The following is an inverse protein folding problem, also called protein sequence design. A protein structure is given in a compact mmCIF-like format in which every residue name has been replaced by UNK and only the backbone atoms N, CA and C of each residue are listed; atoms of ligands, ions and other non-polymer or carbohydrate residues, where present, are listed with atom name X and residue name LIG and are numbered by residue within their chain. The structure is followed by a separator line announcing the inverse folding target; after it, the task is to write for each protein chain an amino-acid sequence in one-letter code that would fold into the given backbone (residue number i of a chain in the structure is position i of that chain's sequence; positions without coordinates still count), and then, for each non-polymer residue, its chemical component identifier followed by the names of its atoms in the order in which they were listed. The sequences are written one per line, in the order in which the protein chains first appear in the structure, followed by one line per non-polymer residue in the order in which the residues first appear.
data_IF_329585270738
#
_entry.id   IF_329585270738
#
_cell.length_a   1.000
_cell.length_b   1.000
_cell.length_c   1.000
_cell.angle_alpha   90.00
_cell.angle_beta   90.00
_cell.angle_gamma   90.00
#
_symmetry.space_group_name_H-M   'P 1'
#
loop_
_entity.id
_entity.type
_entity.pdbx_description
1 polymer ?
#
# COMPACT_ATOMS: atom_id res chain seq x y z
N UNK A 1 -1.51 -22.82 -17.49
CA UNK A 1 -1.81 -24.32 -17.00
C UNK A 1 -0.62 -24.55 -16.58
N UNK A 2 -0.70 -25.62 -15.89
CA UNK A 2 0.13 -26.18 -14.94
C UNK A 2 0.90 -27.39 -15.98
N UNK A 3 2.16 -27.01 -16.38
CA UNK A 3 2.68 -28.25 -16.90
C UNK A 3 3.47 -29.20 -16.54
N UNK A 4 4.26 -28.77 -14.88
CA UNK A 4 4.95 -29.70 -14.11
C UNK A 4 4.64 -29.71 -13.22
N UNK A 5 4.70 -30.79 -12.12
CA UNK A 5 4.87 -30.59 -10.63
C UNK A 5 5.70 -31.29 -10.25
N UNK A 6 6.61 -30.76 -9.13
CA UNK A 6 7.53 -31.60 -8.48
C UNK A 6 7.27 -31.72 -6.80
N UNK A 7 7.32 -32.82 -5.87
CA UNK A 7 6.87 -32.60 -4.59
C UNK A 7 8.10 -33.53 -3.96
N UNK A 8 8.45 -32.61 -2.97
CA UNK A 8 9.77 -33.80 -2.46
C UNK A 8 8.72 -33.65 -0.72
N UNK A 9 9.16 -34.42 -0.21
CA UNK A 9 8.78 -34.47 1.46
C UNK A 9 7.67 -34.41 2.05
N UNK A 10 6.07 -34.04 1.32
CA UNK A 10 4.70 -33.54 1.41
C UNK A 10 3.94 -34.46 2.12
N UNK A 11 3.28 -33.88 2.97
CA UNK A 11 2.55 -35.05 3.75
C UNK A 11 2.91 -36.58 3.74
N UNK A 12 2.21 -37.56 2.74
CA UNK A 12 2.67 -38.78 2.55
C UNK A 12 3.55 -39.39 1.00
N UNK A 13 4.06 -38.23 0.89
CA UNK A 13 4.76 -38.43 -0.55
C UNK A 13 5.79 -37.90 -0.44
N UNK A 14 7.28 -38.48 -0.39
CA UNK A 14 8.40 -39.05 -0.16
C UNK A 14 8.87 -38.19 -1.58
N UNK A 15 8.59 -38.31 -2.64
CA UNK A 15 9.16 -37.64 -4.09
C UNK A 15 7.88 -38.58 -5.00
N UNK A 16 7.44 -37.16 -5.47
CA UNK A 16 6.67 -37.66 -7.15
C UNK A 16 7.09 -36.22 -7.77
N UNK A 17 7.19 -36.81 -9.14
CA UNK A 17 6.85 -35.96 -10.52
C UNK A 17 6.29 -35.92 -11.17
N UNK A 18 5.18 -35.29 -11.93
CA UNK A 18 4.34 -35.02 -12.74
C UNK A 18 4.37 -34.25 -13.80
N UNK A 19 3.91 -34.58 -15.12
CA UNK A 19 3.91 -34.53 -16.44
C UNK A 19 2.90 -33.90 -16.87
N UNK A 20 2.47 -32.57 -16.51
CA UNK A 20 0.25 -32.34 -17.45
C UNK A 20 0.59 -32.19 -18.94
N UNK A 21 -0.63 -32.61 -19.33
CA UNK A 21 -0.52 -32.34 -20.69
C UNK A 21 -2.20 -31.45 -21.05
N UNK A 22 -2.49 -30.62 -21.82
CA UNK A 22 -3.70 -29.53 -22.32
C UNK A 22 -4.59 -30.50 -22.37
N UNK A 23 -5.69 -29.99 -21.56
CA UNK A 23 -7.79 -30.66 -21.87
C UNK A 23 -7.52 -31.27 -20.29
N UNK A 24 -8.17 -32.65 -20.05
CA UNK A 24 -8.95 -33.03 -19.40
C UNK A 24 -7.28 -33.90 -18.39
N UNK A 25 -6.65 -33.77 -17.14
CA UNK A 25 -6.27 -34.93 -16.83
C UNK A 25 -7.33 -36.19 -15.57
N UNK A 26 -7.09 -36.95 -15.57
CA UNK A 26 -7.94 -37.76 -14.91
C UNK A 26 -7.03 -38.25 -13.82
N UNK A 27 -7.22 -38.19 -12.47
CA UNK A 27 -6.45 -38.96 -11.10
C UNK A 27 -7.03 -39.87 -10.87
N UNK A 28 -6.85 -40.83 -10.56
CA UNK A 28 -7.42 -41.94 -9.73
C UNK A 28 -6.50 -42.74 -9.07
N UNK A 29 -6.93 -43.73 -8.43
CA UNK A 29 -6.44 -44.29 -6.99
C UNK A 29 -7.37 -45.32 -6.02
N UNK A 30 -6.79 -45.70 -5.49
CA UNK A 30 -7.73 -46.81 -4.46
C UNK A 30 -8.55 -45.81 -3.19
N UNK A 31 -7.18 -45.31 -2.52
CA UNK A 31 -7.80 -44.21 -1.36
C UNK A 31 -7.86 -43.23 -1.91
N UNK A 32 -8.62 -42.14 -1.27
CA UNK A 32 -8.68 -40.76 -1.47
C UNK A 32 -7.25 -39.62 -0.93
N UNK A 33 -6.54 -40.32 -0.24
CA UNK A 33 -5.40 -39.43 0.67
C UNK A 33 -4.89 -38.71 -0.84
N UNK A 34 -4.33 -40.03 -1.37
CA UNK A 34 -3.33 -39.56 -2.42
C UNK A 34 -3.71 -38.39 -3.68
N UNK A 35 -4.89 -38.39 -4.08
CA UNK A 35 -5.55 -37.20 -5.12
C UNK A 35 -5.78 -36.02 -4.01
N UNK A 36 -5.86 -36.02 -2.61
CA UNK A 36 -6.31 -34.76 -1.79
C UNK A 36 -5.40 -33.99 -1.88
N UNK A 37 -3.45 -34.64 -1.33
CA UNK A 37 -2.32 -33.94 -1.45
C UNK A 37 -1.74 -33.74 -2.59
N UNK A 38 -2.13 -34.45 -4.20
CA UNK A 38 -1.98 -33.68 -4.95
C UNK A 38 -2.76 -32.13 -5.05
N UNK A 39 -4.35 -31.96 -4.69
CA UNK A 39 -4.64 -30.72 -4.71
C UNK A 39 -4.34 -29.88 -3.99
N UNK A 40 -3.88 -30.51 -2.69
CA UNK A 40 -3.29 -29.30 -1.32
C UNK A 40 -1.92 -28.57 -1.74
N UNK A 41 -1.08 -29.63 -2.81
CA UNK A 41 0.06 -29.23 -3.56
C UNK A 41 -0.38 -28.56 -4.33
N UNK A 42 -1.07 -28.50 -5.12
CA UNK A 42 -1.14 -27.61 -6.33
C UNK A 42 -2.19 -26.18 -5.42
N UNK A 43 -2.63 -26.34 -4.33
CA UNK A 43 -3.35 -25.47 -3.80
C UNK A 43 -2.12 -24.53 -3.07
N UNK A 44 -1.60 -24.83 -2.12
CA UNK A 44 -0.06 -24.20 -2.17
C UNK A 44 0.77 -23.52 -3.28
N UNK A 45 0.93 -24.34 -4.24
CA UNK A 45 1.29 -23.20 -5.79
C UNK A 45 0.60 -21.85 -5.79
N UNK A 46 -0.93 -22.64 -5.56
CA UNK A 46 -1.89 -21.43 -5.96
C UNK A 46 -1.73 -20.33 -4.74
N UNK A 47 -1.14 -20.18 -3.56
CA UNK A 47 -0.91 -18.77 -3.01
C UNK A 47 -1.61 -19.77 -1.38
N UNK A 48 -2.45 -20.71 -1.34
CA UNK A 48 -2.74 -21.09 -0.42
C UNK A 48 -1.45 -21.19 0.97
N UNK A 49 -2.44 -21.16 1.68
CA UNK A 49 -1.11 -21.19 3.55
C UNK A 49 -0.49 -22.30 3.34
N UNK A 50 0.98 -22.39 3.78
CA UNK A 50 1.47 -23.22 4.31
C UNK A 50 1.31 -23.83 6.06
N UNK A 51 1.10 -24.88 5.71
CA UNK A 51 0.70 -25.75 7.58
C UNK A 51 2.54 -26.45 7.69
N UNK A 52 2.83 -26.44 9.12
CA UNK A 52 3.77 -27.06 9.64
C UNK A 52 3.59 -29.32 9.41
N UNK A 53 1.76 -29.26 9.44
CA UNK A 53 1.55 -30.72 9.41
C UNK A 53 1.87 -30.91 7.56
N UNK A 54 1.73 -30.19 7.19
CA UNK A 54 2.32 -30.90 5.32
C UNK A 54 3.57 -31.42 5.23
N UNK A 55 4.70 -31.11 5.94
CA UNK A 55 6.00 -32.20 5.80
C UNK A 55 5.88 -33.21 6.95
N UNK A 56 6.31 -34.22 5.55
CA UNK A 56 6.21 -35.60 6.13
C UNK A 56 7.03 -35.68 7.19
N UNK A 57 6.28 -36.35 8.03
CA UNK A 57 7.13 -37.09 9.05
C UNK A 57 8.32 -37.35 8.98
N UNK A 58 9.39 -37.34 10.04
CA UNK A 58 10.92 -37.41 9.71
C UNK A 58 11.53 -36.95 8.87
N UNK A 59 11.26 -35.59 8.17
CA UNK A 59 11.91 -34.52 7.41
C UNK A 59 12.01 -33.03 8.13
N UNK A 60 13.00 -32.61 8.11
CA UNK A 60 12.61 -31.29 8.33
C UNK A 60 12.19 -29.96 7.37
N UNK A 61 12.27 -31.12 6.57
CA UNK A 61 11.51 -29.79 5.37
C UNK A 61 10.74 -30.32 4.17
N UNK A 62 9.90 -29.84 3.76
CA UNK A 62 8.86 -30.59 2.59
C UNK A 62 9.78 -29.38 0.98
N UNK A 63 9.64 -29.33 -0.17
CA UNK A 63 9.23 -28.95 -1.11
C UNK A 63 8.43 -29.38 -2.47
N UNK A 64 7.85 -28.27 -2.74
CA UNK A 64 6.65 -28.27 -4.02
C UNK A 64 7.05 -27.06 -4.80
N UNK A 65 7.11 -28.00 -6.13
CA UNK A 65 7.49 -26.84 -7.31
C UNK A 65 6.55 -26.67 -8.72
N UNK A 66 5.91 -25.91 -8.88
CA UNK A 66 5.45 -26.03 -10.54
C UNK A 66 5.67 -25.22 -11.33
N UNK A 67 5.75 -25.89 -12.98
CA UNK A 67 5.50 -25.21 -13.78
C UNK A 67 4.19 -24.45 -14.69
N UNK A 68 4.29 -23.13 -14.04
CA UNK A 68 2.62 -22.90 -14.85
C UNK A 68 3.06 -21.95 -16.60
N UNK A 69 2.61 -22.57 -17.54
CA UNK A 69 2.50 -22.07 -18.88
C UNK A 69 1.15 -21.17 -19.02
N UNK A 70 1.84 -19.35 -19.27
CA UNK A 70 0.87 -18.16 -19.45
C UNK A 70 1.03 -18.36 -21.11
N UNK A 71 -0.60 -17.80 -21.15
CA UNK A 71 -1.07 -17.16 -23.00
C UNK A 71 -0.20 -16.35 -23.08
N UNK A 72 -0.18 -15.53 -24.03
CA UNK A 72 0.30 -14.23 -24.52
C UNK A 72 -0.56 -12.51 -23.78
N UNK A 73 -1.58 -13.50 -23.76
CA UNK A 73 -2.73 -12.37 -23.19
C UNK A 73 -3.24 -12.61 -22.12
N UNK A 74 -2.17 -13.42 -20.92
CA UNK A 74 -2.57 -14.18 -19.72
C UNK A 74 -2.61 -12.55 -18.49
N UNK A 75 -3.28 -12.42 -17.87
CA UNK A 75 -2.98 -11.15 -16.54
C UNK A 75 -2.28 -11.43 -15.58
N UNK A 76 -1.82 -12.86 -15.21
CA UNK A 76 -0.59 -12.97 -14.57
C UNK A 76 1.05 -12.50 -14.85
N UNK A 77 0.62 -11.81 -16.77
CA UNK A 77 2.23 -11.77 -16.97
C UNK A 77 2.08 -10.20 -16.56
N UNK A 78 0.80 -9.44 -16.57
CA UNK A 78 0.79 -7.91 -15.90
C UNK A 78 1.53 -7.67 -14.66
N UNK A 79 0.96 -8.60 -13.75
CA UNK A 79 1.21 -8.96 -12.22
C UNK A 79 2.60 -9.07 -12.22
N UNK A 80 2.90 -9.53 -12.51
CA UNK A 80 4.64 -10.50 -12.34
C UNK A 80 5.69 -9.30 -13.41
N UNK A 81 5.06 -8.39 -14.51
CA UNK A 81 6.38 -7.63 -15.06
C UNK A 81 5.89 -6.62 -14.10
N UNK A 82 4.78 -6.29 -13.14
CA UNK A 82 4.76 -5.08 -12.21
C UNK A 82 5.74 -5.42 -10.84
N UNK A 83 5.91 -6.28 -10.45
CA UNK A 83 6.55 -7.21 -9.56
C UNK A 83 8.15 -6.79 -9.97
N UNK A 84 8.27 -7.24 -11.27
CA UNK A 84 9.99 -7.23 -11.63
C UNK A 84 10.45 -8.49 -11.44
N UNK A 85 9.17 -9.25 -11.84
CA UNK A 85 9.52 -11.28 -11.47
C UNK A 85 9.71 -11.84 -13.13
N UNK A 86 9.15 -10.90 -14.04
CA UNK A 86 8.69 -11.44 -15.59
C UNK A 86 9.81 -11.50 -16.08
N UNK A 87 10.77 -12.70 -16.68
CA UNK A 87 11.73 -13.37 -16.83
C UNK A 87 11.61 -12.90 -18.68
N UNK A 88 10.29 -12.83 -19.33
CA UNK A 88 10.24 -13.06 -20.96
C UNK A 88 9.97 -14.18 -21.25
N UNK A 89 9.63 -15.28 -20.44
CA UNK A 89 9.36 -16.81 -20.33
C UNK A 89 7.63 -16.63 -20.55
N UNK A 90 7.28 -17.90 -21.24
CA UNK A 90 5.79 -17.97 -21.46
C UNK A 90 5.25 -18.46 -20.38
N UNK A 91 6.35 -18.62 -19.91
CA UNK A 91 5.95 -19.86 -18.08
C UNK A 91 6.67 -19.21 -17.06
N UNK A 92 5.77 -19.29 -15.53
CA UNK A 92 6.19 -18.68 -14.55
C UNK A 92 6.18 -20.12 -13.47
N UNK A 93 7.61 -19.79 -12.89
CA UNK A 93 7.76 -21.27 -12.45
C UNK A 93 7.72 -20.72 -10.46
N UNK A 94 6.82 -21.54 -9.61
CA UNK A 94 6.91 -21.35 -8.45
C UNK A 94 7.22 -22.59 -7.59
N UNK A 95 8.10 -22.04 -6.35
CA UNK A 95 8.49 -22.83 -5.76
C UNK A 95 7.97 -22.14 -4.20
N UNK A 96 7.36 -23.62 -3.41
CA UNK A 96 7.39 -23.49 -1.94
C UNK A 96 8.14 -24.65 -0.87
N UNK A 97 9.08 -23.81 -0.07
CA UNK A 97 9.59 -24.76 0.97
C UNK A 97 8.84 -24.38 2.42
N UNK A 98 8.90 -25.21 2.89
CA UNK A 98 8.01 -25.68 4.24
C UNK A 98 9.32 -25.81 5.06
N UNK A 99 9.21 -25.39 6.27
CA UNK A 99 10.07 -26.26 7.30
C UNK A 99 9.32 -26.60 8.63
N UNK A 100 9.50 -27.79 9.24
CA UNK A 100 8.92 -27.75 10.43
C UNK A 100 9.07 -26.92 11.74
N UNK A 101 10.29 -26.12 11.54
CA UNK A 101 10.71 -24.95 12.23
C UNK A 101 9.50 -23.61 12.29
N UNK A 102 8.35 -24.23 10.99
CA UNK A 102 7.62 -22.92 10.84
C UNK A 102 8.31 -21.46 9.63
N UNK A 103 9.51 -22.00 9.06
CA UNK A 103 9.93 -21.16 8.05
C UNK A 103 9.60 -21.45 7.15
N UNK A 104 8.26 -20.32 5.85
CA UNK A 104 8.41 -20.59 5.14
C UNK A 104 9.11 -19.92 3.89
N UNK A 105 9.30 -20.72 2.35
CA UNK A 105 9.69 -19.43 1.57
C UNK A 105 8.99 -19.55 0.50
N UNK A 106 8.72 -18.84 -0.50
CA UNK A 106 8.29 -18.43 -1.27
C UNK A 106 8.99 -18.13 -2.70
N UNK A 107 9.33 -19.21 -3.80
CA UNK A 107 10.03 -18.54 -4.37
C UNK A 107 9.49 -18.15 -5.75
N UNK A 108 9.24 -17.55 -6.84
CA UNK A 108 8.60 -17.12 -8.10
C UNK A 108 10.13 -16.87 -9.20
N UNK A 109 9.83 -17.60 -10.33
CA UNK A 109 11.10 -17.15 -11.01
C UNK A 109 12.34 -16.90 -10.60
N UNK A 110 12.31 -18.15 -9.66
CA UNK A 110 13.65 -17.92 -8.48
C UNK A 110 14.15 -17.26 -8.27
N UNK A 111 12.98 -16.11 -7.75
CA UNK A 111 13.47 -14.93 -6.42
C UNK A 111 12.68 -15.25 -5.43
N UNK A 112 12.91 -14.84 -4.46
CA UNK A 112 12.38 -14.54 -3.59
C UNK A 112 10.92 -13.59 -3.48
N UNK A 113 10.05 -14.29 -2.78
CA UNK A 113 8.90 -13.43 -2.84
C UNK A 113 8.15 -13.42 -1.56
N UNK A 114 6.82 -12.92 -1.44
CA UNK A 114 6.07 -13.21 -0.05
C UNK A 114 4.89 -14.08 -0.31
N UNK A 115 4.21 -14.71 0.82
CA UNK A 115 2.81 -15.29 0.55
C UNK A 115 1.63 -14.54 -0.10
N UNK A 116 1.85 -13.28 0.41
CA UNK A 116 0.87 -11.99 -0.54
C UNK A 116 0.86 -12.07 -1.41
N UNK A 117 2.19 -11.78 -2.29
CA UNK A 117 2.22 -11.53 -3.59
C UNK A 117 1.43 -13.01 -4.34
N UNK A 118 2.00 -13.73 -3.91
CA UNK A 118 1.63 -15.35 -4.57
C UNK A 118 0.05 -15.24 -4.53
N UNK A 119 -0.47 -15.41 -3.22
CA UNK A 119 -2.17 -15.64 -2.67
C UNK A 119 -2.78 -14.60 -3.61
N UNK A 120 -2.53 -13.04 -4.44
CA UNK A 120 -3.02 -12.35 -5.37
C UNK A 120 -2.52 -12.99 -6.96
N UNK A 121 -1.30 -13.45 -7.05
CA UNK A 121 -1.07 -14.42 -8.48
C UNK A 121 -1.79 -15.78 -8.88
N UNK A 122 -1.91 -16.17 -7.65
CA UNK A 122 -2.44 -17.78 -7.44
C UNK A 122 -3.91 -17.87 -8.43
N UNK A 123 -4.91 -17.31 -7.69
CA UNK A 123 -6.21 -17.34 -8.05
C UNK A 123 -6.59 -16.90 -10.01
N UNK A 124 -4.84 -16.17 -10.44
CA UNK A 124 -4.90 -15.85 -12.02
C UNK A 124 -4.27 -17.25 -12.50
N UNK A 125 -3.63 -18.58 -11.63
CA UNK A 125 -2.79 -19.30 -12.38
C UNK A 125 -3.60 -20.79 -12.64
N UNK A 126 -4.45 -20.60 -11.06
CA UNK A 126 -5.51 -21.99 -10.95
C UNK A 126 -6.69 -21.74 -10.13
N UNK A 127 -7.75 -22.63 -11.11
CA UNK A 127 -8.54 -22.13 -9.72
C UNK A 127 -8.97 -23.61 -9.16
N UNK A 128 -9.14 -23.81 -7.81
CA UNK A 128 -9.13 -25.06 -7.24
C UNK A 128 -10.37 -24.84 -6.61
N UNK A 129 -11.11 -26.30 -6.99
CA UNK A 129 -12.23 -26.60 -6.16
C UNK A 129 -12.21 -28.31 -5.37
N UNK A 130 -12.30 -27.91 -3.89
CA UNK A 130 -12.45 -29.28 -3.03
C UNK A 130 -13.37 -28.50 -1.62
N UNK A 131 -12.97 -28.93 -0.95
CA UNK A 131 -13.74 -29.10 0.11
C UNK A 131 -13.87 -27.89 1.71
N UNK A 132 -13.03 -27.09 1.01
CA UNK A 132 -12.29 -26.23 2.11
C UNK A 132 -12.30 -24.36 1.46
N UNK A 133 -12.89 -24.63 -0.10
CA UNK A 133 -12.74 -23.20 -0.99
C UNK A 133 -14.06 -21.97 -0.57
N UNK A 134 -13.26 -21.19 -0.45
CA UNK A 134 -14.11 -19.78 -0.68
C UNK A 134 -14.10 -19.94 -2.04
N UNK A 135 -15.09 -20.40 -3.12
CA UNK A 135 -15.42 -20.37 -4.34
C UNK A 135 -15.38 -19.02 -5.29
N UNK A 136 -14.87 -18.66 -5.95
CA UNK A 136 -15.03 -17.51 -6.91
C UNK A 136 -15.94 -16.97 -6.95
N UNK A 137 -17.34 -18.20 -7.30
CA UNK A 137 -17.92 -17.95 -7.88
C UNK A 137 -19.66 -17.94 -6.17
N UNK A 138 -18.45 -18.10 -5.14
CA UNK A 138 -19.65 -17.71 -3.73
C UNK A 138 -18.92 -16.18 -3.60
N UNK A 139 -18.18 -15.35 -3.96
CA UNK A 139 -17.34 -14.39 -3.53
C UNK A 139 -18.38 -13.36 -3.70
N UNK A 140 -18.69 -12.74 -3.29
CA UNK A 140 -19.94 -11.46 -3.84
C UNK A 140 -19.38 -10.56 -4.60
N UNK A 141 -18.50 -10.24 -4.57
CA UNK A 141 -17.57 -8.91 -5.49
C UNK A 141 -17.09 -9.40 -6.92
N UNK A 142 -17.27 -10.71 -7.20
CA UNK A 142 -16.84 -11.72 -8.57
C UNK A 142 -18.04 -11.28 -9.41
N UNK A 143 -19.32 -11.58 -8.61
CA UNK A 143 -20.44 -11.38 -8.98
C UNK A 143 -20.93 -10.46 -10.20
N UNK A 144 -20.48 -8.89 -9.77
CA UNK A 144 -20.79 -8.03 -11.02
C UNK A 144 -20.22 -8.20 -12.25
N UNK A 145 -18.85 -8.82 -11.57
CA UNK A 145 -18.16 -9.17 -13.38
C UNK A 145 -18.97 -10.08 -14.07
N UNK A 146 -19.44 -11.02 -13.59
CA UNK A 146 -20.36 -12.27 -14.07
C UNK A 146 -21.68 -11.49 -15.08
N UNK A 147 -22.27 -10.67 -14.02
CA UNK A 147 -23.68 -10.13 -14.46
C UNK A 147 -23.21 -9.13 -15.53
N UNK A 148 -22.03 -8.36 -15.57
CA UNK A 148 -21.63 -7.31 -16.49
C UNK A 148 -21.46 -8.17 -17.78
N UNK A 149 -20.66 -9.20 -17.64
CA UNK A 149 -20.58 -10.62 -18.69
C UNK A 149 -21.17 -10.80 -19.35
N UNK A 150 -22.40 -11.20 -18.77
CA UNK A 150 -23.43 -11.31 -19.37
C UNK A 150 -24.66 -10.19 -20.19
N UNK A 151 -24.77 -9.27 -19.16
CA UNK A 151 -25.20 -8.01 -19.81
C UNK A 151 -24.46 -7.75 -21.01
N UNK A 152 -23.11 -8.22 -21.72
CA UNK A 152 -22.67 -6.96 -22.23
C UNK A 152 -22.03 -6.41 -22.16
N UNK A 153 -21.62 -5.46 -20.88
CA UNK A 153 -21.93 -3.85 -20.45
C UNK A 153 -20.38 -3.69 -20.78
N UNK A 154 -19.33 -4.44 -20.88
CA UNK A 154 -17.96 -3.97 -21.45
C UNK A 154 -17.63 -2.73 -21.47
N UNK A 155 -18.52 -2.20 -22.76
CA UNK A 155 -18.07 -0.66 -23.12
C UNK A 155 -18.43 0.62 -22.04
N UNK A 156 -19.93 0.21 -21.50
CA UNK A 156 -20.52 0.79 -20.55
C UNK A 156 -19.57 0.91 -19.16
N UNK A 157 -19.21 -0.12 -18.64
CA UNK A 157 -18.37 -0.22 -17.55
C UNK A 157 -16.64 0.61 -18.15
N UNK A 158 -15.93 0.33 -19.24
CA UNK A 158 -14.96 1.56 -19.34
C UNK A 158 -15.39 2.94 -19.43
N UNK A 159 -16.26 3.01 -19.93
CA UNK A 159 -17.03 4.46 -20.18
C UNK A 159 -17.38 4.61 -18.29
N UNK A 160 -17.39 4.26 -17.49
CA UNK A 160 -17.67 4.52 -16.44
C UNK A 160 -16.53 4.57 -15.64
N UNK A 161 -15.68 3.98 -15.78
CA UNK A 161 -14.11 3.71 -14.90
C UNK A 161 -13.23 5.46 -15.75
N UNK A 162 -13.40 5.39 -16.83
CA UNK A 162 -13.44 6.53 -17.14
C UNK A 162 -13.60 7.84 -16.83
N UNK A 163 -14.99 7.99 -16.43
CA UNK A 163 -15.86 9.10 -15.22
C UNK A 163 -15.23 8.88 -14.32
N UNK A 164 -15.24 7.56 -13.88
CA UNK A 164 -15.36 7.81 -12.02
C UNK A 164 -13.72 8.26 -11.95
N UNK A 165 -12.46 8.06 -12.48
CA UNK A 165 -10.53 8.68 -12.62
C UNK A 165 -11.10 10.15 -13.03
N UNK A 166 -11.85 10.73 -13.47
CA UNK A 166 -12.02 12.55 -13.76
C UNK A 166 -12.33 12.80 -12.73
N UNK A 167 -13.52 12.18 -11.94
CA UNK A 167 -14.48 12.53 -11.09
C UNK A 167 -13.22 12.72 -10.09
N UNK A 168 -12.89 11.55 -9.36
CA UNK A 168 -11.68 11.73 -8.53
C UNK A 168 -10.62 12.60 -8.33
N UNK A 169 -10.43 12.74 -9.71
CA UNK A 169 -9.32 13.78 -9.81
C UNK A 169 -9.79 14.76 -9.40
N UNK A 170 -10.69 15.60 -10.24
CA UNK A 170 -11.44 16.67 -9.96
C UNK A 170 -11.59 16.67 -8.24
N UNK A 171 -12.32 15.68 -7.51
CA UNK A 171 -12.53 16.25 -6.23
C UNK A 171 -11.38 16.16 -4.97
N UNK A 172 -10.41 15.43 -5.89
CA UNK A 172 -8.65 15.76 -5.03
C UNK A 172 -8.11 17.08 -5.31
N UNK A 173 -8.28 17.97 -6.43
CA UNK A 173 -7.99 19.13 -6.82
C UNK A 173 -8.58 20.38 -6.35
N UNK A 174 -9.93 19.78 -6.30
CA UNK A 174 -11.18 20.62 -5.01
C UNK A 174 -10.32 20.66 -3.43
N UNK A 175 -10.47 19.25 -2.99
CA UNK A 175 -9.99 19.53 -1.65
C UNK A 175 -8.64 20.17 -1.32
N UNK A 176 -7.67 20.30 -2.12
CA UNK A 176 -6.78 21.03 -2.56
C UNK A 176 -6.79 22.71 -2.17
N UNK A 177 -7.81 22.90 -3.86
CA UNK A 177 -7.54 24.44 -3.28
C UNK A 177 -8.77 24.81 -2.25
N UNK A 178 -9.81 24.46 -1.51
CA UNK A 178 -10.22 24.24 -0.38
C UNK A 178 -9.02 24.47 0.97
N UNK A 179 -8.09 23.30 1.59
CA UNK A 179 -7.37 23.32 2.33
C UNK A 179 -6.38 24.74 2.18
N UNK A 180 -5.85 25.10 0.83
CA UNK A 180 -5.04 26.33 0.96
C UNK A 180 -5.83 27.78 0.99
N UNK A 181 -7.35 27.29 1.00
CA UNK A 181 -8.08 28.78 0.75
C UNK A 181 -7.88 28.65 2.42
N UNK A 182 -8.29 27.96 3.35
CA UNK A 182 -8.17 28.34 5.12
C UNK A 182 -6.72 28.79 5.43
N UNK A 183 -5.65 28.14 4.69
CA UNK A 183 -4.27 28.63 4.86
C UNK A 183 -4.45 30.35 4.64
N UNK A 184 -4.54 30.68 3.52
CA UNK A 184 -4.82 31.99 3.53
C UNK A 184 -5.86 32.75 3.73
N UNK A 185 -7.07 32.19 4.23
CA UNK A 185 -7.69 33.35 5.06
C UNK A 185 -6.86 33.47 6.67
N UNK A 186 -6.26 32.79 7.04
CA UNK A 186 -5.08 32.73 8.62
C UNK A 186 -4.01 33.31 8.36
N UNK A 187 -3.42 33.66 7.41
CA UNK A 187 -2.66 34.43 6.95
C UNK A 187 -3.31 35.74 6.86
N UNK A 188 -4.15 35.83 5.98
CA UNK A 188 -4.72 37.41 6.09
C UNK A 188 -4.78 37.84 7.84
N UNK A 189 -5.72 36.91 8.06
CA UNK A 189 -6.26 37.63 9.74
C UNK A 189 -4.88 37.69 10.49
N UNK A 190 -3.85 36.95 10.37
CA UNK A 190 -2.75 37.07 11.39
C UNK A 190 -1.83 38.57 10.62
N UNK A 191 -1.62 38.89 9.54
CA UNK A 191 -1.27 40.24 8.74
C UNK A 191 -1.89 41.57 9.19
N UNK A 192 -3.72 41.36 9.32
CA UNK A 192 -4.36 42.22 9.72
C UNK A 192 -3.79 43.00 11.05
N UNK A 193 -3.97 42.05 12.12
CA UNK A 193 -3.52 41.97 13.20
C UNK A 193 -2.63 42.06 13.54
N UNK A 194 -1.11 42.12 12.79
CA UNK A 194 0.08 42.81 13.15
C UNK A 194 0.12 44.27 12.52
N UNK A 195 -0.81 44.60 11.58
CA UNK A 195 -0.44 45.57 11.26
C UNK A 195 -1.43 46.82 12.01
N UNK A 196 -2.58 46.30 12.73
CA UNK A 196 -3.39 47.10 13.35
C UNK A 196 -2.35 47.45 14.84
N UNK A 197 -1.72 46.02 15.38
CA UNK A 197 -1.05 46.53 16.80
C UNK A 197 0.41 47.54 16.45
N UNK A 198 0.80 47.39 15.03
CA UNK A 198 2.09 48.13 14.63
C UNK A 198 1.50 49.70 14.15
N UNK A 199 -0.07 49.69 13.81
CA UNK A 199 -0.71 51.08 13.39
C UNK A 199 -0.83 52.01 14.71
N UNK A 200 -1.45 51.04 15.79
CA UNK A 200 -1.53 51.64 17.18
C UNK A 200 -0.13 52.38 17.86
N UNK A 201 1.19 51.98 17.65
CA UNK A 201 2.37 52.26 18.07
C UNK A 201 2.57 53.61 17.59
N UNK A 202 1.78 54.13 16.51
CA UNK A 202 2.00 55.51 16.04
C UNK A 202 3.21 55.66 16.02
N UNK A 203 4.78 54.56 15.27
CA UNK A 203 5.91 54.48 15.45
C UNK A 203 6.27 55.81 14.18
N UNK A 204 6.89 56.95 14.20
CA UNK A 204 7.53 57.68 13.43
C UNK A 204 8.98 57.27 13.37
N UNK A 205 9.56 57.63 12.38
CA UNK A 205 11.25 58.34 11.87
C UNK A 205 11.70 58.26 13.01
N UNK A 206 12.87 58.32 13.79
CA UNK A 206 13.48 59.30 14.90
C UNK A 206 12.41 59.44 16.33
N UNK A 207 10.98 58.60 16.57
CA UNK A 207 10.51 58.80 17.52
C UNK A 207 11.45 58.57 18.97
N UNK A 208 12.01 57.22 18.61
CA UNK A 208 13.06 57.24 19.63
C UNK A 208 14.12 58.18 20.33
N UNK A 209 14.66 58.65 19.32
CA UNK A 209 15.23 59.97 19.54
C UNK A 209 14.87 61.06 20.43
N UNK A 210 13.54 61.28 19.66
CA UNK A 210 12.62 62.33 20.56
C UNK A 210 12.63 61.68 21.86
N UNK A 211 11.94 60.81 22.07
CA UNK A 211 11.22 60.37 23.65
C UNK A 211 12.86 59.93 24.70
N UNK A 212 13.80 59.61 23.82
CA UNK A 212 15.54 59.91 24.57
C UNK A 212 15.63 61.17 25.62
N UNK A 213 15.47 62.12 24.55
CA UNK A 213 15.80 63.58 24.82
C UNK A 213 14.37 63.82 25.72
N UNK A 214 13.51 64.19 25.81
CA UNK A 214 12.56 64.19 26.56
C UNK A 214 12.27 63.99 27.65
N UNK A 215 13.12 62.05 27.97
CA UNK A 215 13.44 61.57 29.48
C UNK A 215 14.51 62.01 29.71
N UNK A 216 15.70 62.73 28.94
CA UNK A 216 16.63 63.26 29.95
C UNK A 216 16.05 64.81 30.60
N UNK A 217 15.21 65.44 29.61
CA UNK A 217 14.95 66.68 30.33
C UNK A 217 14.07 66.47 31.36
N UNK A 218 13.05 65.48 31.21
CA UNK A 218 12.13 65.64 32.85
C UNK A 218 13.10 64.96 33.82
N UNK A 219 13.94 64.10 33.89
CA UNK A 219 14.61 63.37 34.40
C UNK A 219 15.76 64.06 35.24
N UNK A 220 16.38 65.26 34.53
CA UNK A 220 16.64 66.90 34.84
C UNK A 220 16.12 67.85 35.53
N UNK A 221 14.49 67.55 35.62
CA UNK A 221 13.35 68.78 35.66
C UNK A 221 13.39 69.42 36.93
N UNK A 222 13.85 67.84 37.92
CA UNK A 222 13.16 67.78 39.60
C UNK A 222 14.52 68.58 40.32
N UNK A 223 16.13 68.26 40.07
CA UNK A 223 16.78 69.02 40.13
C UNK A 223 17.06 70.41 39.61
N UNK A 224 16.48 70.59 38.24
CA UNK A 224 17.07 72.12 38.26
C UNK A 224 15.54 72.87 39.16
N UNK A 225 14.62 72.65 39.50
CA UNK A 225 13.84 73.51 40.08
C UNK A 225 14.11 73.55 41.30
N UNK A 226 14.84 72.28 42.35
CA UNK A 226 15.40 72.73 43.46
C UNK A 226 16.61 73.30 43.53
N UNK A 227 17.58 73.49 42.25
CA UNK A 227 18.31 74.62 42.18
C UNK A 227 18.15 75.92 42.11
N UNK A 228 16.59 75.91 40.93
CA UNK A 228 16.45 77.49 41.03
C UNK A 228 15.93 77.68 42.79
N UNK A 229 14.58 77.41 43.33
CA UNK A 229 14.42 77.53 44.40
C UNK A 229 15.67 77.23 45.82
N UNK A 230 16.29 76.35 45.59
CA UNK A 230 17.87 77.17 46.58
C UNK A 230 18.17 78.65 46.13
N UNK A 231 18.78 78.86 45.03
CA UNK A 231 18.81 80.39 44.12
C UNK A 231 18.28 81.41 44.71
N UNK A 232 16.84 80.94 44.52
CA UNK A 232 16.03 82.25 44.99
C UNK A 232 16.10 82.59 46.69
N UNK A 233 16.06 81.70 47.52
CA UNK A 233 16.32 81.61 48.80
C UNK A 233 17.40 82.27 49.23
N UNK A 234 18.47 82.11 48.72
CA UNK A 234 19.74 82.70 48.72
C UNK A 234 19.41 84.51 48.40
N UNK A 235 18.76 84.65 47.40
CA UNK A 235 18.80 86.00 46.63
C UNK A 235 17.72 86.85 46.90
N UNK A 236 16.23 86.14 47.51
CA UNK A 236 15.32 86.89 48.32
C UNK A 236 15.03 86.04 49.87
#
# INVERSE_FOLDING_TARGET
MLKFLSIENFALIESLQIDFHPGLTLITGETGSGKSILVDAVALLAGERASQEMVREGFEKARVEGIFALCPDHPARTVLERAGLARGEDEVVIRREISQAGTNKVFINNSISTQGFLAELGPLLADIHGQHDQQQLLQPRTHLEYLDAFGSNQAQLQELAALFHDWQDVKGRLAAIRESEKERLQKIDTCKYQIEDIEKLALSPGLDHTLETERALLATSEKRCQHAQIGYQILY
#
